data_IF_738043468103
#
_entry.id   IF_738043468103
#
_cell.length_a   1.000
_cell.length_b   1.000
_cell.length_c   1.000
_cell.angle_alpha   90.00
_cell.angle_beta   90.00
_cell.angle_gamma   90.00
#
_symmetry.space_group_name_H-M   'P 1'
#
loop_
_entity.id
_entity.type
_entity.pdbx_description
1 polymer ?
#
# COMPACT_ATOMS: atom_id res chain seq x y z
N UNK A 1 -5.34 0.61 22.59
CA UNK A 1 -3.99 0.28 21.26
C UNK A 1 -2.75 0.47 22.01
N UNK A 2 -2.17 -0.60 22.04
CA UNK A 2 -1.13 -0.89 22.63
C UNK A 2 -0.52 -0.46 20.88
N UNK A 3 0.07 0.21 20.77
CA UNK A 3 1.41 0.43 19.55
C UNK A 3 2.31 0.04 19.56
N UNK A 4 2.63 -0.94 19.10
CA UNK A 4 4.33 -1.93 18.79
C UNK A 4 5.36 -0.56 19.58
N UNK A 5 6.59 -1.25 20.73
CA UNK A 5 7.32 -0.07 21.10
C UNK A 5 8.06 -0.18 20.15
N UNK A 6 8.34 -0.81 18.63
CA UNK A 6 9.25 -0.24 17.32
C UNK A 6 8.79 0.85 16.66
N UNK A 7 7.29 1.06 16.91
CA UNK A 7 6.87 2.10 15.23
C UNK A 7 6.53 3.36 16.64
N UNK A 8 6.70 3.27 18.09
CA UNK A 8 6.90 4.29 18.45
C UNK A 8 7.85 4.73 18.37
N UNK A 9 9.08 3.86 18.63
CA UNK A 9 10.57 4.23 18.77
C UNK A 9 10.74 5.23 17.24
N UNK A 10 10.42 4.67 16.00
CA UNK A 10 10.68 5.67 15.23
C UNK A 10 9.62 6.69 14.99
N UNK A 11 8.54 6.96 15.32
CA UNK A 11 7.73 7.89 15.38
C UNK A 11 8.65 9.02 16.36
N UNK A 12 9.18 8.60 17.23
CA UNK A 12 9.49 9.76 17.92
C UNK A 12 11.06 9.87 17.49
N UNK A 13 11.51 9.41 16.67
CA UNK A 13 12.46 9.81 15.93
C UNK A 13 12.68 10.42 14.90
N UNK A 14 11.17 10.01 14.17
CA UNK A 14 10.76 11.06 12.77
C UNK A 14 10.59 12.61 13.60
N UNK A 15 9.82 12.53 14.24
CA UNK A 15 9.75 13.65 15.34
C UNK A 15 10.50 14.58 15.87
N UNK A 16 12.12 14.09 16.41
CA UNK A 16 13.60 14.18 16.52
C UNK A 16 13.85 15.35 15.35
N UNK A 17 13.69 14.58 14.30
CA UNK A 17 14.03 14.91 13.06
C UNK A 17 13.48 16.56 12.31
N UNK A 18 11.69 16.54 12.64
CA UNK A 18 11.10 17.58 12.38
C UNK A 18 11.35 18.64 13.31
N UNK A 19 11.93 18.32 14.35
CA UNK A 19 12.46 19.83 15.35
C UNK A 19 14.02 20.00 14.80
N UNK A 20 14.69 19.20 14.80
CA UNK A 20 16.47 19.97 14.11
C UNK A 20 16.02 20.37 12.43
N UNK A 21 15.31 19.68 11.65
CA UNK A 21 14.86 20.45 10.46
C UNK A 21 13.02 20.13 10.15
N UNK A 22 12.51 21.17 10.45
CA UNK A 22 11.57 21.99 9.68
C UNK A 22 11.02 21.71 8.43
N UNK A 23 11.82 21.95 7.67
CA UNK A 23 11.66 21.84 6.17
C UNK A 23 11.59 20.44 5.51
N UNK A 24 11.46 19.61 6.46
CA UNK A 24 10.79 18.23 6.25
C UNK A 24 9.54 18.01 6.12
N UNK A 25 8.61 18.62 6.77
CA UNK A 25 7.46 18.45 6.79
C UNK A 25 6.71 19.06 5.21
N UNK A 26 7.56 19.99 4.57
CA UNK A 26 7.28 20.34 3.12
C UNK A 26 7.82 19.34 2.11
N UNK A 27 7.98 17.98 2.34
CA UNK A 27 8.05 17.03 1.57
C UNK A 27 6.30 16.25 1.00
N UNK A 28 6.03 16.52 -0.12
CA UNK A 28 5.65 15.72 -0.81
C UNK A 28 4.81 15.04 -0.43
N UNK A 29 5.67 13.79 0.19
CA UNK A 29 5.18 12.06 0.25
C UNK A 29 4.51 12.21 1.96
N UNK A 30 4.83 12.90 2.57
CA UNK A 30 4.37 13.36 4.12
C UNK A 30 3.44 14.67 3.97
N UNK A 31 2.71 15.11 2.74
CA UNK A 31 1.64 16.50 2.83
C UNK A 31 0.67 16.15 4.18
N UNK A 32 -0.22 14.79 4.11
CA UNK A 32 -0.83 14.50 4.77
C UNK A 32 -0.14 14.88 6.41
N UNK A 33 0.85 14.91 7.04
CA UNK A 33 1.00 14.63 8.05
C UNK A 33 1.17 16.13 8.30
N UNK A 34 1.28 17.10 7.73
CA UNK A 34 0.99 18.45 7.76
C UNK A 34 -0.04 18.86 7.71
N UNK A 35 -0.65 18.28 7.15
CA UNK A 35 -2.14 18.68 7.04
C UNK A 35 -2.94 18.49 8.59
N UNK A 36 -2.89 17.30 8.99
CA UNK A 36 -2.89 16.98 10.32
C UNK A 36 -2.26 18.15 11.74
N UNK A 37 -0.75 18.51 11.36
CA UNK A 37 -0.87 19.28 12.25
C UNK A 37 -1.46 20.75 12.42
N UNK A 38 -1.49 21.30 11.08
CA UNK A 38 -2.32 22.25 11.31
C UNK A 38 -3.75 22.28 11.33
N UNK A 39 -4.21 21.24 11.40
CA UNK A 39 -5.55 20.82 11.59
C UNK A 39 -5.73 21.23 13.16
N UNK A 40 -4.48 20.66 13.81
CA UNK A 40 -4.55 20.66 15.21
C UNK A 40 -4.00 22.13 15.69
N UNK A 41 -3.99 23.34 14.68
CA UNK A 41 -3.71 24.62 15.30
C UNK A 41 -1.71 24.75 14.85
N UNK A 42 -1.47 23.83 14.30
CA UNK A 42 0.15 24.28 14.45
C UNK A 42 0.52 25.12 13.59
N UNK A 43 1.89 26.02 13.87
CA UNK A 43 2.00 26.88 13.16
C UNK A 43 3.60 26.56 12.39
N UNK A 44 3.58 26.08 11.46
CA UNK A 44 4.60 25.39 10.10
C UNK A 44 5.50 26.73 9.60
N UNK A 45 6.76 26.76 9.86
CA UNK A 45 7.69 27.90 9.13
C UNK A 45 7.32 27.38 7.72
N UNK A 46 7.33 28.82 6.58
CA UNK A 46 7.63 28.31 5.48
C UNK A 46 9.27 27.88 4.76
N UNK A 47 9.26 27.57 3.92
CA UNK A 47 10.51 27.41 3.15
C UNK A 47 11.10 28.18 2.88
N UNK A 48 12.44 28.21 3.92
CA UNK A 48 13.27 29.03 3.53
C UNK A 48 13.95 28.72 1.96
N UNK A 49 14.08 29.51 0.85
CA UNK A 49 14.82 29.57 -0.12
C UNK A 49 15.80 29.53 0.00
N UNK A 50 16.55 28.35 -0.11
CA UNK A 50 18.23 28.57 -0.58
C UNK A 50 18.29 28.74 -1.67
N UNK A 51 19.14 29.89 -2.42
CA UNK A 51 19.93 30.61 -2.94
C UNK A 51 21.06 29.03 -3.63
N UNK A 52 21.31 29.07 -4.49
CA UNK A 52 22.27 28.62 -5.00
C UNK A 52 23.76 29.54 -5.06
N UNK A 53 24.92 28.83 -4.55
CA UNK A 53 25.91 29.06 -4.76
C UNK A 53 27.57 28.31 -4.64
N UNK A 54 27.72 28.12 -4.84
CA UNK A 54 29.32 26.54 -5.06
C UNK A 54 30.48 27.57 -4.36
N UNK A 55 31.64 26.50 -4.26
CA UNK A 55 32.87 26.84 -4.47
C UNK A 55 33.40 26.66 -2.54
N UNK A 56 33.93 25.93 -1.92
CA UNK A 56 35.57 25.25 -1.70
C UNK A 56 36.06 26.19 -0.57
N UNK A 57 36.49 24.95 0.02
CA UNK A 57 37.65 25.56 0.98
C UNK A 57 38.37 25.51 2.73
N UNK A 58 37.92 24.81 3.04
CA UNK A 58 39.36 25.09 4.15
C UNK A 58 39.96 25.10 5.63
N UNK A 59 39.41 24.49 6.79
CA UNK A 59 40.61 25.24 7.77
C UNK A 59 39.99 25.39 9.04
N UNK A 60 40.09 23.88 10.26
CA UNK A 60 40.40 24.68 11.90
C UNK A 60 38.89 25.06 12.59
N UNK A 61 38.53 25.47 14.14
CA UNK A 61 38.35 24.01 14.76
C UNK A 61 37.85 24.31 15.86
N UNK A 62 37.17 24.05 16.44
CA UNK A 62 36.72 24.06 17.93
C UNK A 62 36.07 23.09 18.70
N UNK A 63 36.26 22.18 18.78
CA UNK A 63 35.44 21.33 19.92
C UNK A 63 35.09 21.75 21.23
N UNK A 64 33.75 20.89 21.23
CA UNK A 64 33.14 21.01 22.44
C UNK A 64 32.30 19.49 22.58
N UNK A 65 32.61 18.88 22.76
CA UNK A 65 31.99 17.82 23.66
C UNK A 65 30.42 17.28 23.07
N UNK A 66 30.25 16.00 21.80
CA UNK A 66 29.37 15.48 21.64
C UNK A 66 29.55 14.47 22.00
N UNK A 67 29.30 13.24 22.90
CA UNK A 67 29.35 11.99 22.98
C UNK A 67 28.74 11.43 21.54
N UNK A 68 29.60 11.27 20.82
CA UNK A 68 29.58 10.57 19.20
C UNK A 68 29.05 8.99 19.41
N UNK A 69 28.29 8.96 19.86
CA UNK A 69 27.09 7.62 19.19
C UNK A 69 27.53 7.77 17.98
N UNK A 70 29.05 7.06 17.52
CA UNK A 70 29.46 6.39 16.20
C UNK A 70 28.26 5.45 16.02
N UNK A 71 27.37 5.90 14.87
CA UNK A 71 26.44 5.41 14.02
C UNK A 71 27.46 5.20 12.89
N UNK A 72 27.99 3.86 12.88
CA UNK A 72 28.74 3.55 11.54
C UNK A 72 27.41 3.19 10.30
N UNK A 73 27.24 4.09 9.77
CA UNK A 73 26.16 4.10 8.91
C UNK A 73 26.64 3.46 7.28
N UNK A 74 27.38 2.26 7.49
CA UNK A 74 28.49 2.14 6.59
C UNK A 74 28.27 0.99 5.65
N UNK A 75 27.31 0.00 6.50
CA UNK A 75 27.47 -1.53 5.61
C UNK A 75 26.48 -2.53 5.41
N UNK A 76 25.18 -1.97 4.84
CA UNK A 76 24.38 -2.88 4.96
C UNK A 76 23.33 -2.47 3.25
N UNK A 77 23.88 -2.59 2.01
CA UNK A 77 23.32 -2.32 0.74
C UNK A 77 22.65 -4.12 0.42
N UNK A 78 21.02 -3.12 1.28
CA UNK A 78 20.38 -4.55 0.05
C UNK A 78 20.28 -4.66 -1.16
N UNK A 79 20.40 -5.95 -1.60
CA UNK A 79 20.78 -6.04 -3.21
C UNK A 79 19.34 -5.93 -3.15
N UNK A 80 19.06 -5.46 -4.96
CA UNK A 80 17.77 -5.05 -5.56
C UNK A 80 17.03 -6.95 -5.60
N UNK A 81 16.23 -7.23 -5.57
CA UNK A 81 15.25 -8.39 -6.12
C UNK A 81 14.39 -8.61 -7.29
N UNK A 82 15.48 -9.23 -8.65
CA UNK A 82 14.96 -9.43 -10.01
C UNK A 82 13.60 -10.07 -9.88
N UNK A 83 12.28 -8.82 -10.15
CA UNK A 83 11.32 -9.02 -10.32
C UNK A 83 10.46 -9.42 -11.75
N UNK A 84 10.15 -10.46 -12.39
CA UNK A 84 8.86 -10.58 -13.64
C UNK A 84 8.14 -9.51 -13.30
N UNK A 85 8.29 -8.02 -14.17
CA UNK A 85 7.13 -6.59 -13.82
C UNK A 85 6.65 -7.03 -15.20
N UNK A 86 6.27 -7.93 -16.31
CA UNK A 86 6.30 -8.06 -17.47
C UNK A 86 4.53 -7.06 -17.85
N UNK A 87 3.97 -7.74 -16.85
CA UNK A 87 2.26 -7.76 -16.69
C UNK A 87 2.13 -6.59 -15.66
N UNK A 88 2.41 -5.89 -15.23
CA UNK A 88 2.68 -4.86 -14.24
C UNK A 88 1.48 -3.65 -15.39
N UNK A 89 0.59 -2.78 -14.35
CA UNK A 89 0.56 -1.51 -14.83
C UNK A 89 0.44 -0.59 -14.15
N UNK A 90 0.30 0.83 -14.57
CA UNK A 90 0.53 2.16 -13.58
C UNK A 90 -0.28 1.90 -12.50
N UNK A 91 -0.46 2.54 -11.40
CA UNK A 91 -1.54 2.97 -11.53
C UNK A 91 -2.46 4.04 -11.56
N UNK A 92 -4.15 3.31 -11.64
CA UNK A 92 -4.57 4.87 -12.21
C UNK A 92 -5.14 5.61 -11.37
N UNK A 93 -4.79 7.50 -11.48
CA UNK A 93 -4.98 8.43 -11.16
C UNK A 93 -6.55 8.99 -11.77
N UNK A 94 -7.12 8.31 -11.94
CA UNK A 94 -9.10 8.74 -11.51
C UNK A 94 -9.46 9.32 -10.97
N UNK A 95 -10.66 10.18 -10.79
CA UNK A 95 -11.43 10.06 -9.68
C UNK A 95 -11.88 9.19 -9.07
N UNK A 96 -11.69 8.45 -7.73
CA UNK A 96 -12.77 7.42 -7.55
C UNK A 96 -14.48 7.15 -7.88
N UNK A 97 -14.68 6.25 -8.53
CA UNK A 97 -15.96 6.33 -9.40
C UNK A 97 -16.85 6.04 -8.16
N UNK A 98 -18.32 6.34 -8.59
CA UNK A 98 -19.46 6.29 -7.52
C UNK A 98 -19.36 5.01 -7.06
N UNK A 99 -20.11 5.18 -5.91
CA UNK A 99 -20.17 4.25 -4.74
C UNK A 99 -21.55 4.14 -4.04
N UNK A 100 -22.26 4.91 -4.57
CA UNK A 100 -23.61 4.45 -3.91
C UNK A 100 -23.61 5.60 -2.72
N UNK A 101 -24.65 5.60 -2.28
CA UNK A 101 -25.16 5.99 -0.40
C UNK A 101 -25.60 4.71 0.19
N UNK A 102 -24.64 4.33 0.87
CA UNK A 102 -25.11 3.23 2.06
C UNK A 102 -26.41 3.20 2.61
N UNK A 103 -26.75 4.71 3.01
CA UNK A 103 -28.07 4.98 3.67
C UNK A 103 -29.28 5.08 3.11
N UNK A 104 -28.95 5.20 1.80
CA UNK A 104 -30.44 4.89 0.94
C UNK A 104 -31.26 3.47 1.07
N UNK A 105 -32.33 3.73 1.31
CA UNK A 105 -33.22 2.63 1.57
C UNK A 105 -33.50 1.85 0.34
N UNK A 106 -33.76 1.15 0.16
CA UNK A 106 -33.45 -0.22 -1.30
C UNK A 106 -34.83 -0.74 -1.36
N UNK A 107 -35.89 -0.45 -1.69
CA UNK A 107 -36.96 -0.80 -2.05
C UNK A 107 -37.04 -1.84 -3.59
N UNK A 108 -37.93 -2.60 -2.98
CA UNK A 108 -38.33 -3.88 -4.17
C UNK A 108 -38.24 -3.29 -5.20
N UNK A 109 -38.76 -2.52 -6.02
CA UNK A 109 -38.64 -1.44 -7.20
C UNK A 109 -37.12 -1.30 -7.22
N UNK A 110 -36.41 -0.58 -6.91
CA UNK A 110 -34.77 0.02 -6.43
C UNK A 110 -34.07 -1.58 -6.92
N UNK A 111 -34.38 -2.61 -5.88
CA UNK A 111 -34.02 -3.85 -6.07
C UNK A 111 -33.71 -4.31 -7.64
N UNK A 112 -35.01 -4.49 -7.93
CA UNK A 112 -35.68 -5.29 -9.87
C UNK A 112 -34.95 -4.26 -10.94
N UNK A 113 -34.79 -3.18 -9.99
CA UNK A 113 -34.35 -2.16 -11.33
C UNK A 113 -32.64 -1.96 -11.23
N UNK A 114 -31.92 -2.19 -10.23
CA UNK A 114 -30.56 -2.76 -9.62
C UNK A 114 -30.24 -4.31 -10.78
N UNK A 115 -31.22 -5.14 -10.61
CA UNK A 115 -30.69 -6.52 -10.71
C UNK A 115 -31.01 -6.45 -12.56
N UNK A 116 -31.44 -5.28 -12.90
CA UNK A 116 -31.94 -5.33 -14.56
C UNK A 116 -31.11 -4.31 -14.35
N UNK A 117 -30.41 -3.65 -14.40
CA UNK A 117 -29.03 -3.02 -14.70
C UNK A 117 -27.50 -4.28 -14.67
N UNK A 118 -27.83 -4.87 -13.97
CA UNK A 118 -26.62 -5.94 -13.84
C UNK A 118 -26.84 -6.85 -14.57
N UNK A 119 -27.84 -6.88 -15.08
CA UNK A 119 -27.94 -7.88 -16.54
C UNK A 119 -27.49 -7.61 -18.22
N UNK A 120 -27.78 -6.05 -18.22
CA UNK A 120 -27.45 -5.43 -18.61
C UNK A 120 -25.79 -5.31 -19.09
N UNK A 121 -25.33 -5.23 -17.57
CA UNK A 121 -23.95 -4.90 -17.54
C UNK A 121 -23.25 -6.81 -17.94
N UNK A 122 -23.79 -7.25 -17.97
CA UNK A 122 -23.08 -8.66 -17.92
C UNK A 122 -23.22 -9.17 -19.28
N UNK A 123 -24.61 -8.96 -20.33
CA UNK A 123 -24.66 -8.45 -21.55
C UNK A 123 -23.41 -8.06 -22.39
N UNK A 124 -23.54 -6.46 -21.73
CA UNK A 124 -22.42 -5.60 -22.59
C UNK A 124 -20.71 -6.53 -21.84
N UNK A 125 -20.88 -6.78 -20.89
CA UNK A 125 -19.21 -7.77 -20.88
C UNK A 125 -19.01 -8.79 -21.75
N UNK A 126 -20.57 -9.80 -22.06
CA UNK A 126 -20.03 -11.04 -23.11
C UNK A 126 -20.42 -10.18 -24.80
N UNK A 127 -20.31 -9.02 -24.87
CA UNK A 127 -20.34 -8.39 -26.29
C UNK A 127 -18.71 -7.90 -26.03
N UNK A 128 -17.98 -7.60 -24.97
CA UNK A 128 -16.67 -6.88 -25.12
C UNK A 128 -16.77 -5.08 -24.99
N UNK A 129 -17.79 -4.83 -24.22
CA UNK A 129 -18.23 -3.27 -24.58
C UNK A 129 -17.92 -3.35 -22.84
N UNK A 130 -17.24 -2.90 -22.48
CA UNK A 130 -16.42 -3.31 -20.95
C UNK A 130 -16.54 -1.58 -20.27
N UNK A 131 -16.23 -0.64 -20.94
CA UNK A 131 -16.63 0.67 -20.22
C UNK A 131 -18.41 0.96 -20.32
N UNK A 132 -19.44 0.07 -20.79
CA UNK A 132 -20.75 0.06 -20.93
C UNK A 132 -21.16 -0.65 -19.89
N UNK A 133 -20.33 -1.89 -19.55
CA UNK A 133 -20.68 -2.81 -18.50
C UNK A 133 -20.09 -1.95 -17.04
N UNK A 134 -19.49 -1.03 -17.05
CA UNK A 134 -18.75 -0.75 -15.78
C UNK A 134 -20.12 0.88 -15.59
N UNK A 135 -20.92 1.45 -16.70
CA UNK A 135 -21.76 2.72 -16.34
C UNK A 135 -23.42 1.50 -15.81
N UNK A 136 -23.47 0.39 -16.72
CA UNK A 136 -24.24 -0.01 -15.76
C UNK A 136 -24.46 -0.85 -14.51
N UNK A 137 -23.02 -1.39 -14.38
CA UNK A 137 -22.44 -1.80 -12.94
C UNK A 137 -22.87 -0.43 -11.95
N UNK A 138 -22.69 0.70 -12.40
CA UNK A 138 -22.63 1.74 -11.52
C UNK A 138 -23.97 2.19 -11.29
N UNK A 139 -24.92 2.32 -12.28
CA UNK A 139 -26.61 2.66 -11.76
C UNK A 139 -26.83 1.32 -10.91
N UNK A 140 -26.35 -0.41 -11.63
CA UNK A 140 -26.91 -0.37 -10.08
C UNK A 140 -26.79 -0.41 -8.92
N UNK A 141 -25.72 -0.32 -8.63
CA UNK A 141 -24.93 0.52 -7.12
C UNK A 141 -25.35 1.29 -7.05
N UNK A 142 -26.02 2.58 -7.93
CA UNK A 142 -26.57 3.62 -7.48
C UNK A 142 -27.65 3.43 -6.66
N UNK A 143 -28.68 2.16 -7.33
CA UNK A 143 -30.11 1.31 -6.61
C UNK A 143 -29.49 0.53 -5.57
N UNK A 144 -28.85 -0.14 -5.77
CA UNK A 144 -28.36 -1.09 -4.37
C UNK A 144 -27.33 -1.08 -3.98
N UNK A 145 -26.86 -0.07 -3.12
CA UNK A 145 -25.19 -0.09 -2.36
C UNK A 145 -25.21 -0.61 -1.34
N UNK A 146 -26.17 -1.97 -0.60
CA UNK A 146 -25.88 -2.73 -0.23
C UNK A 146 -25.30 -3.80 -1.12
N UNK A 147 -25.04 -4.05 -2.08
CA UNK A 147 -24.99 -5.32 -2.85
C UNK A 147 -23.44 -5.84 -3.41
N UNK A 148 -22.85 -6.97 -2.17
CA UNK A 148 -21.69 -6.83 -2.52
C UNK A 148 -21.19 -7.88 -4.03
N UNK A 149 -21.83 -8.08 -4.19
CA UNK A 149 -22.07 -8.92 -5.94
C UNK A 149 -22.03 -7.45 -6.55
N UNK A 150 -22.46 -6.75 -7.17
CA UNK A 150 -22.49 -5.57 -7.74
C UNK A 150 -20.81 -4.91 -7.70
N UNK A 151 -20.60 -4.42 -7.01
CA UNK A 151 -18.94 -3.98 -6.47
C UNK A 151 -18.28 -5.18 -6.76
N UNK A 152 -18.11 -6.57 -6.59
CA UNK A 152 -17.18 -7.46 -6.86
C UNK A 152 -17.24 -7.75 -8.72
N UNK A 153 -18.39 -7.34 -9.05
CA UNK A 153 -18.34 -7.64 -10.37
C UNK A 153 -17.55 -6.51 -11.31
N UNK A 154 -18.35 -5.19 -10.98
CA UNK A 154 -17.22 -3.98 -11.61
C UNK A 154 -15.65 -3.96 -11.38
N UNK A 155 -15.26 -4.51 -9.87
CA UNK A 155 -13.95 -4.79 -9.56
C UNK A 155 -13.80 -5.71 -11.03
N UNK A 156 -14.40 -6.64 -11.27
CA UNK A 156 -13.66 -7.66 -12.01
C UNK A 156 -13.80 -6.92 -13.49
N UNK A 157 -14.72 -6.09 -14.07
CA UNK A 157 -14.40 -4.76 -15.15
C UNK A 157 -13.21 -4.15 -15.00
N UNK A 158 -13.21 -3.51 -14.06
CA UNK A 158 -11.85 -2.92 -14.11
C UNK A 158 -10.16 -3.58 -14.14
N UNK A 159 -10.48 -4.44 -13.72
CA UNK A 159 -9.37 -5.76 -13.68
C UNK A 159 -9.26 -5.92 -15.54
N UNK A 160 -10.33 -6.14 -15.85
CA UNK A 160 -10.16 -6.44 -17.75
C UNK A 160 -9.89 -4.79 -17.94
N UNK A 161 -10.10 -3.56 -18.12
CA UNK A 161 -9.76 -2.68 -17.98
C UNK A 161 -8.65 -2.05 -17.50
N UNK A 162 -7.20 -2.72 -17.42
CA UNK A 162 -6.58 -2.43 -16.46
C UNK A 162 -6.50 -0.99 -15.51
N UNK A 163 -7.63 -1.32 -14.66
CA UNK A 163 -8.07 -0.22 -13.91
C UNK A 163 -7.65 -1.07 -12.18
N UNK A 164 -6.54 -1.02 -11.93
CA UNK A 164 -6.17 -1.58 -10.20
C UNK A 164 -6.97 -1.20 -9.55
N UNK A 165 -6.68 0.46 -9.23
CA UNK A 165 -7.33 1.17 -7.78
C UNK A 165 -8.16 1.20 -7.75
N UNK A 166 -9.10 1.34 -9.05
CA UNK A 166 -10.28 1.36 -8.75
C UNK A 166 -11.09 -0.17 -8.49
N UNK A 167 -10.69 -0.97 -9.18
CA UNK A 167 -10.46 -2.11 -8.88
C UNK A 167 -10.75 -2.74 -7.42
N UNK A 168 -9.55 -2.54 -6.83
CA UNK A 168 -8.97 -2.62 -5.89
C UNK A 168 -10.39 -1.97 -4.44
N UNK A 169 -10.25 -0.64 -5.02
CA UNK A 169 -11.82 0.23 -4.28
C UNK A 169 -12.86 -0.77 -3.84
N UNK A 170 -13.54 -1.49 -5.46
CA UNK A 170 -14.80 -1.94 -5.25
C UNK A 170 -14.52 -3.35 -4.74
N UNK A 171 -13.76 -3.95 -4.82
CA UNK A 171 -13.24 -5.24 -4.06
C UNK A 171 -13.08 -5.36 -2.40
N UNK A 172 -12.54 -3.98 -2.23
CA UNK A 172 -12.73 -3.44 -0.43
C UNK A 172 -14.16 -2.98 -0.19
N UNK A 173 -14.83 -2.84 -0.68
CA UNK A 173 -16.19 -2.25 -0.27
C UNK A 173 -17.29 -3.77 -0.69
N UNK A 174 -16.94 -4.52 -1.91
CA UNK A 174 -17.68 -6.09 -1.70
C UNK A 174 -17.42 -6.88 -0.78
N UNK A 175 -15.97 -6.76 -0.25
CA UNK A 175 -15.81 -7.93 0.87
C UNK A 175 -15.74 -6.93 2.37
N UNK A 176 -16.43 -5.44 2.39
CA UNK A 176 -16.52 -5.12 3.61
C UNK A 176 -18.22 -5.93 3.45
N UNK A 177 -18.85 -5.71 2.57
CA UNK A 177 -20.34 -6.39 2.31
C UNK A 177 -20.28 -7.31 3.16
N UNK A 178 -19.93 -8.17 2.30
CA UNK A 178 -19.75 -9.83 2.28
C UNK A 178 -18.22 -10.20 2.32
N UNK A 179 -17.56 -10.49 3.49
CA UNK A 179 -16.25 -10.86 3.56
C UNK A 179 -16.48 -12.40 3.29
N UNK A 180 -16.86 -13.21 2.99
CA UNK A 180 -16.84 -14.64 2.46
C UNK A 180 -16.64 -14.91 0.60
N UNK A 181 -16.46 -13.12 -0.02
CA UNK A 181 -16.87 -13.35 -1.24
C UNK A 181 -15.61 -13.41 -1.72
N UNK A 182 -15.19 -14.63 -2.69
CA UNK A 182 -14.72 -15.56 -3.23
C UNK A 182 -14.16 -14.47 -4.47
N UNK A 183 -15.11 -13.91 -5.16
CA UNK A 183 -15.00 -12.96 -6.44
C UNK A 183 -14.53 -11.60 -6.27
N UNK A 184 -15.07 -11.35 -4.65
CA UNK A 184 -13.98 -9.68 -4.19
C UNK A 184 -12.61 -10.22 -3.95
N UNK A 185 -11.83 -11.02 -3.11
CA UNK A 185 -10.83 -11.67 -3.24
C UNK A 185 -10.14 -11.85 -4.35
N UNK A 186 -10.51 -12.33 -5.32
CA UNK A 186 -10.29 -13.12 -7.46
C UNK A 186 -9.82 -11.26 -7.56
N UNK A 187 -11.02 -10.84 -7.87
CA UNK A 187 -10.93 -9.31 -8.18
C UNK A 187 -9.68 -8.32 -7.65
N UNK A 188 -9.88 -8.56 -6.21
CA UNK A 188 -8.69 -8.05 -5.14
C UNK A 188 -7.27 -8.31 -5.50
N UNK A 189 -6.68 -9.53 -5.33
CA UNK A 189 -6.13 -10.23 -5.49
C UNK A 189 -5.13 -10.21 -7.36
N UNK A 190 -6.52 -10.25 -8.45
CA UNK A 190 -5.71 -10.15 -9.76
C UNK A 190 -5.49 -8.28 -9.81
N UNK A 191 -6.23 -7.25 -9.65
CA UNK A 191 -5.65 -6.12 -9.44
C UNK A 191 -4.63 -5.57 -8.56
N UNK A 192 -4.16 -6.20 -7.35
CA UNK A 192 -2.90 -6.13 -6.80
C UNK A 192 -1.53 -6.04 -7.74
N UNK A 193 -2.11 -7.78 -8.50
CA UNK A 193 -0.68 -8.26 -9.35
C UNK A 193 -0.93 -7.57 -10.48
N UNK A 194 -1.73 -6.45 -11.15
CA UNK A 194 -1.32 -5.65 -11.62
C UNK A 194 -0.59 -4.49 -11.41
N UNK A 195 -0.79 -4.44 -10.07
CA UNK A 195 0.32 -3.21 -9.50
C UNK A 195 1.67 -3.14 -9.00
N UNK A 196 1.89 -4.83 -9.08
CA UNK A 196 3.52 -5.21 -8.55
C UNK A 196 3.29 -5.51 -7.12
N UNK A 197 2.02 -5.56 -6.44
CA UNK A 197 2.16 -6.14 -4.75
C UNK A 197 1.72 -7.33 -4.88
N UNK A 198 2.55 -8.25 -4.90
CA UNK A 198 2.95 -10.00 -5.66
C UNK A 198 2.68 -10.72 -3.98
N UNK A 199 2.88 -10.39 -3.23
CA UNK A 199 2.61 -11.25 -1.62
C UNK A 199 0.96 -10.94 -1.21
N UNK A 200 0.82 -9.76 -1.60
CA UNK A 200 -0.39 -9.07 -1.40
C UNK A 200 -1.79 -9.99 -2.64
N UNK A 201 -1.02 -10.42 -3.42
CA UNK A 201 -2.58 -10.46 -4.77
C UNK A 201 -2.04 -12.46 -4.15
N UNK A 202 -0.92 -12.43 -3.75
CA UNK A 202 -0.85 -14.34 -3.59
C UNK A 202 -1.70 -14.44 -2.57
N UNK A 203 -1.59 -14.08 -1.45
CA UNK A 203 -2.91 -13.67 -0.31
C UNK A 203 -4.04 -14.03 -0.75
N UNK A 204 -4.51 -12.81 -1.17
CA UNK A 204 -5.92 -12.67 -2.02
C UNK A 204 -6.26 -14.00 -2.58
N UNK A 205 -5.77 -14.14 -3.61
CA UNK A 205 -6.20 -15.26 -4.47
C UNK A 205 -5.92 -16.48 -3.81
N UNK A 206 -5.09 -17.10 -3.32
CA UNK A 206 -5.12 -18.27 -2.41
C UNK A 206 -6.30 -18.18 -1.47
N UNK A 207 -7.08 -17.00 -0.78
CA UNK A 207 -7.99 -16.96 0.11
C UNK A 207 -9.38 -17.45 -0.88
N UNK A 208 -9.29 -16.82 -2.62
CA UNK A 208 -9.93 -16.89 -3.18
C UNK A 208 -10.46 -18.20 -3.84
N UNK A 209 -9.23 -18.64 -4.00
CA UNK A 209 -8.87 -20.44 -4.45
C UNK A 209 -9.21 -21.45 -3.41
N UNK A 210 -9.76 -20.82 -2.08
CA UNK A 210 -9.72 -21.34 -0.96
C UNK A 210 -11.52 -21.78 -0.90
N UNK A 211 -12.03 -20.44 -0.90
CA UNK A 211 -13.91 -20.64 -1.08
C UNK A 211 -14.42 -20.80 -2.36
N UNK A 212 -13.64 -20.34 -3.53
CA UNK A 212 -13.95 -21.02 -4.58
C UNK A 212 -12.77 -21.68 -6.07
N UNK A 213 -12.93 -22.30 -6.38
CA UNK A 213 -11.71 -23.17 -7.05
C UNK A 213 -11.69 -22.69 -8.48
N UNK A 214 -11.04 -21.69 -9.37
CA UNK A 214 -11.22 -21.36 -10.29
C UNK A 214 -10.26 -21.26 -11.17
N UNK A 215 -9.97 -21.90 -12.37
CA UNK A 215 -9.14 -21.68 -13.44
C UNK A 215 -8.33 -20.76 -13.48
N UNK A 216 -9.06 -19.88 -13.60
CA UNK A 216 -8.37 -18.11 -13.68
C UNK A 216 -7.33 -17.70 -12.88
N UNK A 217 -7.98 -17.84 -11.90
CA UNK A 217 -7.29 -17.69 -10.25
C UNK A 217 -5.98 -18.84 -10.08
N UNK A 218 -5.99 -20.39 -10.45
CA UNK A 218 -4.87 -20.65 -10.80
C UNK A 218 -3.69 -20.09 -11.70
N UNK A 219 -4.46 -19.84 -13.00
CA UNK A 219 -3.78 -19.18 -13.82
C UNK A 219 -2.64 -18.22 -13.22
N UNK A 220 -3.19 -17.00 -12.16
CA UNK A 220 -2.82 -16.29 -12.00
C UNK A 220 -2.01 -16.24 -11.08
N UNK A 221 -2.26 -17.06 -10.51
CA UNK A 221 -1.09 -17.74 -9.12
C UNK A 221 -0.02 -18.47 -9.40
N UNK A 222 0.46 -18.96 -10.64
CA UNK A 222 1.17 -19.65 -11.63
C UNK A 222 2.67 -17.99 -11.89
N UNK A 223 1.58 -17.25 -11.94
CA UNK A 223 2.86 -15.71 -12.39
C UNK A 223 2.45 -15.21 -11.01
N UNK A 224 1.69 -15.06 -10.16
CA UNK A 224 2.17 -14.27 -8.96
C UNK A 224 2.92 -14.49 -7.74
N UNK A 225 3.02 -16.14 -7.80
CA UNK A 225 3.80 -16.57 -6.99
C UNK A 225 5.10 -16.65 -6.34
N UNK A 226 5.88 -16.98 -7.75
CA UNK A 226 7.54 -16.79 -8.09
C UNK A 226 8.29 -15.45 -7.34
N UNK A 227 7.67 -14.15 -8.34
CA UNK A 227 7.72 -12.91 -7.11
C UNK A 227 7.32 -12.92 -6.25
N UNK A 228 6.09 -13.27 -5.35
CA UNK A 228 5.63 -12.84 -3.86
C UNK A 228 7.28 -13.86 -3.10
N UNK A 229 7.45 -14.87 -3.37
CA UNK A 229 8.46 -15.91 -3.00
C UNK A 229 9.47 -15.15 -3.03
N UNK A 230 10.24 -14.64 -3.92
CA UNK A 230 11.22 -13.89 -3.73
C UNK A 230 11.88 -12.85 -3.07
N UNK A 231 10.23 -12.19 -2.79
CA UNK A 231 9.92 -11.15 -1.94
C UNK A 231 10.45 -11.32 -0.56
N UNK A 232 9.14 -12.33 0.15
CA UNK A 232 9.54 -13.13 1.32
C UNK A 232 10.88 -13.98 1.76
N UNK A 233 11.78 -14.27 0.68
CA UNK A 233 12.90 -14.82 0.88
C UNK A 233 14.02 -14.11 1.26
N UNK A 234 13.65 -12.84 0.21
CA UNK A 234 14.58 -11.43 0.92
C UNK A 234 14.45 -10.67 1.69
N UNK A 235 13.16 -10.92 2.26
CA UNK A 235 12.78 -10.22 2.98
C UNK A 235 13.71 -10.55 4.46
N UNK A 236 12.90 -12.49 4.56
CA UNK A 236 13.50 -13.45 5.23
C UNK A 236 14.89 -13.50 5.68
N UNK A 237 15.83 -13.45 4.65
CA UNK A 237 17.18 -13.07 4.98
C UNK A 237 17.42 -11.50 5.08
N UNK A 238 17.45 -10.47 5.36
CA UNK A 238 17.60 -9.00 5.47
C UNK A 238 17.04 -9.45 6.75
N UNK A 239 15.70 -10.04 7.42
CA UNK A 239 15.39 -10.00 8.65
C UNK A 239 16.50 -10.56 9.35
N UNK A 240 16.80 -11.64 9.45
CA UNK A 240 17.93 -12.44 9.64
C UNK A 240 19.07 -11.69 9.89
N UNK A 241 19.87 -11.19 9.07
CA UNK A 241 21.34 -10.37 8.91
C UNK A 241 21.01 -9.04 9.47
N UNK A 242 19.87 -8.25 9.73
CA UNK A 242 19.95 -7.11 10.80
C UNK A 242 19.85 -7.64 12.40
N UNK A 243 19.39 -8.72 12.50
CA UNK A 243 19.16 -9.22 14.02
C UNK A 243 20.67 -9.80 14.02
N UNK A 244 21.37 -10.29 13.04
CA UNK A 244 23.07 -11.22 13.74
C UNK A 244 23.55 -9.60 13.86
N UNK A 245 23.67 -8.44 12.86
CA UNK A 245 24.24 -7.34 13.06
C UNK A 245 24.41 -6.66 14.47
N UNK A 246 22.90 -6.42 14.64
CA UNK A 246 22.52 -5.69 16.01
C UNK A 246 22.76 -6.74 17.05
N UNK A 247 23.37 -7.92 17.44
CA UNK A 247 23.49 -8.86 18.16
C UNK A 247 25.14 -8.80 18.18
N UNK A 248 25.86 -8.85 17.08
CA UNK A 248 27.25 -8.09 17.14
C UNK A 248 27.83 -7.38 17.66
N UNK A 249 26.90 -5.64 17.47
CA UNK A 249 26.96 -4.32 18.08
C UNK A 249 26.63 -4.60 19.17
N UNK A 250 25.57 -5.50 19.79
CA UNK A 250 26.15 -5.26 21.13
C UNK A 250 26.65 -6.14 21.56
N UNK A 251 26.90 -6.75 21.58
CA UNK A 251 28.03 -8.00 21.96
C UNK A 251 29.46 -7.29 21.89
N UNK A 252 29.87 -6.57 21.19
CA UNK A 252 31.10 -5.47 20.78
C UNK A 252 30.90 -4.30 22.07
N UNK A 253 29.76 -3.70 21.87
CA UNK A 253 29.29 -2.84 23.17
C UNK A 253 29.72 -2.67 24.50
N UNK A 254 29.00 -4.35 24.93
CA UNK A 254 29.09 -4.90 26.14
C UNK A 254 30.34 -5.43 26.00
N UNK A 255 31.75 -5.85 25.26
CA UNK A 255 32.97 -6.40 25.57
C UNK A 255 33.85 -4.98 25.98
N UNK A 256 33.79 -3.95 25.02
CA UNK A 256 34.35 -2.17 25.52
C UNK A 256 33.93 -1.84 26.93
N UNK A 257 32.54 -2.12 27.28
CA UNK A 257 32.09 -1.24 28.58
C UNK A 257 33.58 -2.26 29.75
N UNK A 258 33.20 -3.80 29.55
CA UNK A 258 34.04 -4.97 30.32
C UNK A 258 35.23 -4.16 30.31
N UNK A 259 35.82 -4.14 29.61
CA UNK A 259 37.36 -3.82 29.73
C UNK A 259 38.00 -2.44 29.47
N UNK A 260 36.70 -1.35 29.63
CA UNK A 260 36.91 -0.10 30.36
C UNK A 260 36.85 0.15 31.88
N UNK A 261 36.14 -1.36 32.71
CA UNK A 261 36.06 -0.96 33.86
C UNK A 261 37.13 -1.77 34.65
N UNK A 262 37.87 -2.04 33.92
CA UNK A 262 39.39 -2.72 34.81
C UNK A 262 40.47 -2.08 34.30
#
# INVERSE_FOLDING_TARGET
>A
MEMETEKMDELRHFIGQCRSDPSILDDPSIAFFKSYLQSLGARIPPAAKSESRGMSGTGFDANKTDLEMDYDEGDFVESDVELDESDIVAPDDNPTQKMGDPSIEVTEEKQEAAQMAKSKAVDAMSEGNLDEATDHLTEAIMLNPGSAILYATRATVFVKLKKPNAAIHDADAALQINPDSAKGYKARGMARALLGKWEEAASDLHVASKIDHDEEISMVLKKVEPNARKLEEHRRKYQRLRKEKEKEKAARGQQRQRTAEH
#
